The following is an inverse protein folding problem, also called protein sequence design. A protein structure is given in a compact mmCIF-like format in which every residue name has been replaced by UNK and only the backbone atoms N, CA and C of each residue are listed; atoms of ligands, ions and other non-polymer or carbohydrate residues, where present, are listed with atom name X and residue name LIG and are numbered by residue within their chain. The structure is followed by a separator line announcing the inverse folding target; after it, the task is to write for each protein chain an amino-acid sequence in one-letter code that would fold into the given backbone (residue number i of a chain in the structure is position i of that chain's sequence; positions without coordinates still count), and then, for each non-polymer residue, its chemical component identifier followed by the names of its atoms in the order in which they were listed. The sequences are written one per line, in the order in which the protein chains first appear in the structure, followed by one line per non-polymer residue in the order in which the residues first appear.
data_IF_220002438754
#
_entry.id   IF_220002438754
#
_cell.length_a   1.000
_cell.length_b   1.000
_cell.length_c   1.000
_cell.angle_alpha   90.00
_cell.angle_beta   90.00
_cell.angle_gamma   90.00
#
_symmetry.space_group_name_H-M   'P 1'
#
loop_
_entity.id
_entity.type
_entity.pdbx_description
1 polymer ?
#
# COMPACT_ATOMS: atom_id res chain seq x y z
N UNK A 1 9.11 8.85 -14.59
CA UNK A 1 8.63 9.60 -15.38
C UNK A 1 7.35 9.52 -15.47
N UNK A 2 6.61 10.95 -16.49
CA UNK A 2 5.54 11.17 -16.00
C UNK A 2 5.04 10.26 -17.68
N UNK A 3 5.81 10.02 -19.04
CA UNK A 3 5.57 8.82 -19.42
C UNK A 3 5.05 7.56 -19.51
N UNK A 4 6.15 6.95 -18.33
CA UNK A 4 6.14 5.78 -17.87
C UNK A 4 4.73 5.42 -17.04
N UNK A 5 4.44 6.24 -16.56
CA UNK A 5 3.09 6.84 -15.60
C UNK A 5 1.74 6.48 -16.91
N UNK A 6 1.72 7.14 -17.53
CA UNK A 6 0.61 7.55 -18.92
C UNK A 6 0.80 5.97 -19.14
N UNK A 7 1.89 4.99 -19.42
CA UNK A 7 1.75 4.16 -20.07
C UNK A 7 1.72 3.00 -19.52
N UNK A 8 1.37 2.93 -17.81
CA UNK A 8 1.00 2.52 -16.99
C UNK A 8 -0.53 2.63 -16.87
N UNK A 9 -0.76 4.04 -17.38
CA UNK A 9 -2.52 3.79 -16.76
C UNK A 9 -3.25 3.70 -18.17
N UNK A 10 -2.48 3.69 -19.36
CA UNK A 10 -3.38 2.46 -21.45
C UNK A 10 -3.60 1.53 -20.61
N UNK A 11 -2.10 0.64 -19.55
CA UNK A 11 -2.31 -0.15 -19.68
C UNK A 11 -3.29 -0.86 -18.45
N UNK A 12 -3.77 -0.46 -17.98
CA UNK A 12 -4.73 -0.08 -16.59
C UNK A 12 -5.88 0.07 -17.24
N UNK A 13 -6.20 0.94 -17.74
CA UNK A 13 -7.49 1.17 -18.65
C UNK A 13 -7.86 0.02 -19.65
N UNK A 14 -6.59 -0.40 -20.28
CA UNK A 14 -7.34 -2.07 -21.17
C UNK A 14 -8.02 -2.96 -20.56
N UNK A 15 -7.13 -3.20 -19.37
CA UNK A 15 -7.90 -4.23 -18.18
C UNK A 15 -8.56 -4.16 -17.45
N UNK A 16 -9.16 -2.58 -17.40
CA UNK A 16 -10.67 -2.52 -16.85
C UNK A 16 -9.97 -2.34 -15.00
N UNK A 17 -8.66 -1.49 -14.65
CA UNK A 17 -8.52 -1.40 -13.51
C UNK A 17 -8.66 -0.15 -13.10
N UNK A 18 -9.32 -0.38 -11.66
CA UNK A 18 -9.78 1.14 -10.70
C UNK A 18 -8.71 1.83 -10.87
N UNK A 19 -7.49 1.25 -10.01
CA UNK A 19 -6.20 1.80 -9.36
C UNK A 19 -5.12 1.46 -10.55
N UNK A 20 -4.31 2.10 -9.98
CA UNK A 20 -2.19 2.08 -10.40
C UNK A 20 -1.46 3.04 -9.41
N UNK A 21 -1.16 1.88 -8.78
CA UNK A 21 -0.34 1.92 -7.16
C UNK A 21 0.82 3.44 -7.49
N UNK A 22 1.19 4.06 -6.76
CA UNK A 22 2.22 5.21 -7.45
C UNK A 22 2.92 5.34 -5.88
N UNK A 23 3.70 4.64 -6.13
CA UNK A 23 5.01 4.31 -4.88
C UNK A 23 6.02 5.40 -5.12
N UNK A 24 6.84 5.83 -3.70
CA UNK A 24 8.28 6.37 -3.41
C UNK A 24 9.49 5.73 -4.73
N UNK A 25 9.51 5.18 -5.70
CA UNK A 25 9.87 5.16 -6.33
C UNK A 25 10.91 5.93 -6.74
N UNK A 26 12.30 5.65 -7.16
CA UNK A 26 12.82 6.68 -7.15
C UNK A 26 13.32 7.97 -6.03
N UNK A 27 12.47 8.04 -5.10
CA UNK A 27 13.18 8.74 -4.12
C UNK A 27 13.03 7.94 -2.91
N UNK A 28 12.77 6.36 -2.57
CA UNK A 28 12.79 5.67 -1.68
C UNK A 28 14.32 5.76 -0.72
N UNK A 29 15.36 5.99 -1.56
CA UNK A 29 16.69 6.42 -1.25
C UNK A 29 17.55 7.22 -0.43
N UNK A 30 16.83 8.59 -0.41
CA UNK A 30 17.25 9.24 -0.31
C UNK A 30 16.14 10.52 0.81
N UNK A 31 16.47 11.62 1.11
CA UNK A 31 15.45 12.57 1.80
C UNK A 31 15.28 13.61 1.20
N UNK A 32 13.85 13.92 0.46
CA UNK A 32 13.40 14.70 -0.54
C UNK A 32 12.75 15.86 0.42
N UNK A 33 12.05 16.80 -0.08
CA UNK A 33 10.88 17.84 0.62
C UNK A 33 9.82 17.00 0.39
N UNK A 34 8.91 16.89 1.68
CA UNK A 34 7.32 16.27 0.64
C UNK A 34 6.63 17.17 0.26
N UNK A 35 6.78 18.22 0.56
CA UNK A 35 5.89 19.74 -0.47
C UNK A 35 6.00 19.18 -1.85
N UNK A 36 7.76 18.78 -2.22
CA UNK A 36 7.71 19.04 -3.56
C UNK A 36 6.71 17.76 -4.03
N UNK A 37 7.05 16.31 -3.54
CA UNK A 37 6.18 15.40 -3.71
C UNK A 37 4.61 15.47 -3.68
N UNK A 38 4.38 16.34 -2.45
CA UNK A 38 2.82 16.58 -2.95
C UNK A 38 2.46 17.40 -4.14
N UNK A 39 3.22 18.74 -4.96
CA UNK A 39 3.23 18.87 -6.13
C UNK A 39 3.28 18.06 -7.36
N UNK A 40 4.13 17.06 -7.33
CA UNK A 40 4.57 16.03 -8.02
C UNK A 40 3.57 14.63 -8.48
N UNK A 41 2.99 14.68 -7.03
CA UNK A 41 1.77 13.90 -6.84
C UNK A 41 0.44 14.47 -7.41
N UNK A 42 0.24 15.70 -7.24
CA UNK A 42 -1.12 16.42 -8.05
C UNK A 42 -0.89 16.37 -9.84
N UNK A 43 0.77 16.66 -10.09
CA UNK A 43 0.70 16.90 -11.25
C UNK A 43 0.68 15.51 -11.90
N UNK A 44 0.71 14.45 -11.17
CA UNK A 44 0.60 12.83 -11.32
C UNK A 44 -0.61 12.98 -11.80
N UNK A 45 -1.66 13.26 -11.13
CA UNK A 45 -2.96 13.14 -11.10
C UNK A 45 -3.50 13.53 -12.00
N UNK A 46 -3.03 15.33 -12.27
CA UNK A 46 -3.56 16.11 -13.80
C UNK A 46 -3.26 15.18 -15.11
N UNK A 47 -1.44 14.26 -14.98
CA UNK A 47 -1.95 13.60 -16.04
C UNK A 47 -2.51 12.67 -16.60
N UNK A 48 -2.72 12.04 -15.69
CA UNK A 48 -3.59 10.55 -15.91
C UNK A 48 -4.88 10.94 -15.42
N UNK A 49 -5.64 12.47 -15.74
CA UNK A 49 -6.93 12.35 -15.00
C UNK A 49 -7.62 11.77 -16.61
N UNK A 50 -7.45 11.88 -17.66
CA UNK A 50 -8.22 11.40 -18.65
C UNK A 50 -7.90 9.50 -18.81
N UNK A 51 -7.96 8.96 -18.34
CA UNK A 51 -7.81 7.66 -17.91
C UNK A 51 -8.94 7.13 -16.49
N UNK A 52 -9.61 6.00 -16.99
CA UNK A 52 -10.59 5.52 -15.72
C UNK A 52 -10.18 5.11 -14.25
N UNK A 53 -8.94 4.84 -14.71
CA UNK A 53 -7.77 4.20 -13.43
C UNK A 53 -7.70 5.32 -12.92
N UNK A 54 -7.58 5.47 -11.30
CA UNK A 54 -6.98 6.28 -10.36
C UNK A 54 -5.73 6.16 -9.71
N UNK A 55 -4.25 7.01 -9.94
CA UNK A 55 -3.55 6.69 -9.27
C UNK A 55 -3.63 6.92 -7.32
N UNK A 56 -2.88 5.75 -6.95
CA UNK A 56 -3.50 5.31 -5.68
C UNK A 56 -1.85 5.81 -4.92
N UNK A 57 -2.25 6.51 -4.01
CA UNK A 57 -0.43 7.14 -3.70
C UNK A 57 -0.04 6.32 -2.19
N UNK A 58 1.07 5.43 -2.84
CA UNK A 58 1.40 4.28 -1.34
C UNK A 58 2.75 4.92 -0.92
N UNK A 59 2.85 4.63 0.35
CA UNK A 59 4.31 4.95 1.03
C UNK A 59 4.80 3.76 1.43
N UNK A 60 6.00 3.37 1.34
CA UNK A 60 6.78 2.32 1.59
C UNK A 60 7.42 2.47 3.14
N UNK A 61 7.56 1.31 3.90
CA UNK A 61 8.05 1.34 5.38
C UNK A 61 9.24 1.59 5.19
N UNK A 62 10.13 1.10 4.32
CA UNK A 62 11.62 1.39 3.61
C UNK A 62 12.24 2.09 3.46
N UNK A 63 11.84 3.47 3.12
CA UNK A 63 11.61 4.46 2.20
C UNK A 63 12.36 5.36 2.98
N UNK A 64 13.08 6.17 3.22
CA UNK A 64 13.75 7.82 3.92
C UNK A 64 13.09 8.66 3.54
N UNK A 65 12.00 8.79 2.66
CA UNK A 65 10.98 9.73 2.39
C UNK A 65 9.69 9.23 1.78
N UNK A 66 8.51 9.54 2.49
CA UNK A 66 7.43 8.94 2.08
C UNK A 66 7.25 7.36 2.68
N UNK A 67 7.42 7.24 3.42
CA UNK A 67 7.86 5.64 4.92
C UNK A 67 6.72 5.81 5.45
N UNK A 68 6.04 6.82 6.05
CA UNK A 68 4.87 6.40 6.98
C UNK A 68 3.48 7.12 6.40
N UNK A 69 2.40 6.55 7.06
CA UNK A 69 1.10 7.13 6.63
C UNK A 69 0.87 8.33 7.28
N UNK A 70 1.96 8.98 7.85
CA UNK A 70 1.86 10.21 8.02
C UNK A 70 2.76 11.23 7.40
N UNK A 71 3.07 11.41 6.32
CA UNK A 71 3.88 11.67 5.36
C UNK A 71 2.80 11.55 4.45
N UNK A 72 2.54 10.23 4.25
CA UNK A 72 1.28 10.33 2.95
C UNK A 72 -0.12 10.72 3.10
N UNK A 73 -0.43 11.13 4.44
CA UNK A 73 -1.76 11.93 4.90
C UNK A 73 -1.06 13.34 3.87
N UNK A 74 0.42 13.97 4.64
CA UNK A 74 0.44 15.12 4.45
C UNK A 74 0.40 15.32 2.94
N UNK A 75 1.09 14.70 2.05
CA UNK A 75 1.23 14.84 0.83
C UNK A 75 -0.23 14.80 -0.24
N UNK A 76 -0.98 13.44 0.34
CA UNK A 76 -2.33 14.09 0.10
C UNK A 76 -3.26 15.24 0.45
N UNK A 77 -2.97 15.70 1.40
CA UNK A 77 -3.70 16.94 1.71
C UNK A 77 -2.90 18.23 1.09
N UNK A 78 -1.64 17.76 0.83
CA UNK A 78 -1.06 19.48 0.05
C UNK A 78 -1.16 19.03 -1.35
N UNK A 79 -1.25 17.90 -1.54
CA UNK A 79 -1.04 17.93 -3.24
C UNK A 79 -2.56 18.55 -4.09
N UNK A 80 -3.76 19.21 -3.37
CA UNK A 80 -5.11 19.75 -3.92
C UNK A 80 -5.35 19.12 -4.96
N UNK A 81 -5.69 17.96 -4.65
CA UNK A 81 -6.52 17.20 -5.07
C UNK A 81 -7.97 16.18 -4.24
N UNK A 82 -9.04 16.35 -4.55
CA UNK A 82 -10.10 16.26 -3.90
C UNK A 82 -10.35 14.43 -3.70
N UNK A 83 -10.04 13.75 -4.84
CA UNK A 83 -9.83 12.29 -4.93
C UNK A 83 -9.21 12.03 -4.45
N UNK A 84 -8.10 11.98 -4.58
CA UNK A 84 -6.52 11.46 -3.70
C UNK A 84 -7.06 10.11 -2.72
N UNK A 85 -6.54 9.23 -2.89
CA UNK A 85 -6.90 7.72 -2.39
C UNK A 85 -5.69 7.24 -1.75
N UNK A 86 -5.50 6.36 -0.62
CA UNK A 86 -4.58 5.73 -0.71
C UNK A 86 -3.91 4.49 -1.08
N UNK A 87 -2.63 3.86 -0.79
CA UNK A 87 -2.46 2.47 -0.75
C UNK A 87 -2.25 2.33 0.78
N UNK A 88 -2.64 1.40 1.20
CA UNK A 88 -1.83 0.81 2.74
C UNK A 88 -1.29 -0.37 2.11
N UNK A 89 0.20 -0.88 3.23
CA UNK A 89 0.31 -2.10 3.11
C UNK A 89 0.48 -2.59 4.99
N UNK A 90 0.05 -3.70 5.13
CA UNK A 90 0.51 -3.72 6.95
C UNK A 90 2.20 -4.04 7.15
N UNK A 91 2.75 -4.48 6.13
CA UNK A 91 3.90 -4.65 6.24
C UNK A 91 5.11 -3.43 6.04
N UNK A 92 4.81 -2.51 5.02
CA UNK A 92 4.43 -1.02 5.47
C UNK A 92 4.12 -0.24 6.29
N UNK A 93 3.37 -0.48 6.96
CA UNK A 93 3.17 0.27 8.20
C UNK A 93 3.84 0.13 9.28
N UNK A 94 3.85 -1.15 9.60
CA UNK A 94 4.70 -2.17 10.84
C UNK A 94 6.47 -1.37 10.55
N UNK A 95 7.19 -1.82 9.33
CA UNK A 95 8.25 -1.02 8.93
C UNK A 95 8.29 0.38 9.41
N UNK A 96 7.27 1.38 8.64
CA UNK A 96 7.44 2.55 8.60
C UNK A 96 7.04 3.55 10.53
N UNK A 97 5.55 3.62 10.62
CA UNK A 97 5.05 3.50 11.91
C UNK A 97 5.40 2.44 13.14
N UNK A 98 5.04 1.71 12.86
CA UNK A 98 4.80 0.04 13.63
C UNK A 98 3.92 -0.04 14.27
N UNK A 99 2.74 0.87 13.72
CA UNK A 99 0.89 0.79 14.43
C UNK A 99 0.69 1.08 13.61
N UNK A 100 -1.08 1.06 13.28
CA UNK A 100 -2.51 0.59 12.55
C UNK A 100 -2.88 2.50 12.72
N UNK A 101 -3.07 2.71 14.14
CA UNK A 101 -3.40 4.19 14.56
C UNK A 101 -3.68 5.17 13.55
N UNK A 102 -3.08 5.49 12.65
CA UNK A 102 -2.84 6.02 11.80
C UNK A 102 -3.79 6.22 10.73
N UNK A 103 -4.69 4.74 10.56
CA UNK A 103 -5.54 4.59 9.72
C UNK A 103 -7.02 5.78 10.22
N UNK A 104 -6.96 5.75 11.96
CA UNK A 104 -8.35 6.20 12.15
C UNK A 104 -8.24 7.72 11.72
N UNK A 105 -6.94 8.33 11.05
CA UNK A 105 -6.93 10.16 10.79
C UNK A 105 -7.94 9.66 9.49
N UNK A 106 -8.44 8.69 8.21
CA UNK A 106 -8.68 8.86 7.25
C UNK A 106 -10.28 8.76 7.30
N UNK A 107 -10.83 9.73 6.09
CA UNK A 107 -12.26 9.71 6.24
C UNK A 107 -12.79 8.62 4.96
N UNK A 108 -14.01 8.57 4.65
CA UNK A 108 -14.58 7.40 3.79
C UNK A 108 -13.84 7.89 2.88
N UNK A 109 -13.61 6.71 1.80
CA UNK A 109 -13.31 6.38 0.97
C UNK A 109 -11.60 6.78 0.65
N UNK A 110 -10.87 7.20 1.31
CA UNK A 110 -9.48 7.68 1.16
C UNK A 110 -8.34 6.94 1.17
N UNK A 111 -9.21 5.07 1.56
CA UNK A 111 -8.24 4.43 1.01
C UNK A 111 -8.66 3.54 0.10
N UNK A 112 -7.87 3.20 -0.85
CA UNK A 112 -8.07 2.93 -1.99
C UNK A 112 -8.22 1.10 -2.47
N UNK A 113 -7.09 0.81 -1.77
CA UNK A 113 -6.48 -0.43 -1.27
C UNK A 113 -5.77 -1.09 -0.70
N UNK A 114 -5.83 -1.98 0.35
CA UNK A 114 -5.21 -2.60 1.16
C UNK A 114 -4.27 -3.69 0.80
N UNK A 115 -2.76 -3.47 0.77
CA UNK A 115 -2.05 -4.66 0.51
C UNK A 115 -2.08 -5.67 1.92
N UNK A 116 -2.49 -6.71 1.82
CA UNK A 116 -2.36 -7.11 3.29
C UNK A 116 -1.14 -8.65 3.02
N UNK A 117 -0.66 -9.01 4.20
CA UNK A 117 0.45 -9.88 4.50
C UNK A 117 1.32 -9.50 5.85
N UNK A 118 1.74 -10.44 6.48
CA UNK A 118 2.16 -10.27 7.75
C UNK A 118 3.73 -10.62 7.59
N UNK A 119 4.36 -10.23 9.27
CA UNK A 119 5.89 -10.06 9.10
C UNK A 119 6.23 -11.43 10.57
N UNK A 120 7.29 -11.75 10.35
CA UNK A 120 7.96 -12.82 11.29
C UNK A 120 8.71 -12.21 12.57
N UNK A 121 8.89 -12.59 13.73
CA UNK A 121 9.05 -12.22 14.77
C UNK A 121 10.60 -12.05 14.84
N UNK A 122 11.25 -12.90 13.42
CA UNK A 122 12.49 -13.27 12.92
C UNK A 122 12.50 -13.03 11.91
N UNK A 123 13.89 -12.09 10.72
CA UNK A 123 13.89 -10.86 11.66
C UNK A 123 13.15 -10.11 12.03
N UNK A 124 13.61 -8.92 13.15
CA UNK A 124 12.76 -8.01 13.58
C UNK A 124 12.32 -6.80 12.58
N UNK A 125 12.05 -5.79 13.15
CA UNK A 125 12.01 -4.51 12.46
C UNK A 125 12.62 -3.86 11.50
N UNK A 126 13.43 -3.74 12.31
CA UNK A 126 14.68 -2.87 11.55
C UNK A 126 15.43 -3.12 10.67
N UNK A 127 15.64 -5.23 10.59
CA UNK A 127 15.97 -6.24 9.38
C UNK A 127 15.39 -6.73 9.09
N UNK A 128 14.03 -6.86 9.08
CA UNK A 128 12.99 -7.26 8.21
C UNK A 128 12.99 -6.84 6.42
N UNK A 129 13.08 -7.72 5.42
CA UNK A 129 12.80 -7.14 4.27
C UNK A 129 11.74 -7.75 3.49
N UNK A 130 11.18 -7.37 2.17
CA UNK A 130 10.09 -7.82 1.45
C UNK A 130 10.18 -8.81 1.25
N UNK A 131 11.02 -9.98 1.13
CA UNK A 131 11.45 -11.35 0.90
C UNK A 131 10.94 -12.46 2.42
N UNK A 132 11.08 -11.62 3.39
CA UNK A 132 10.33 -12.15 4.81
C UNK A 132 8.93 -12.18 4.94
N UNK A 133 8.14 -11.72 4.58
CA UNK A 133 6.67 -11.30 4.06
C UNK A 133 6.13 -13.03 4.19
N UNK A 134 5.38 -13.06 5.26
CA UNK A 134 4.60 -14.22 5.86
C UNK A 134 3.72 -14.22 5.07
N UNK A 135 2.55 -15.02 4.91
CA UNK A 135 0.90 -14.84 5.03
C UNK A 135 0.43 -14.20 6.26
N UNK A 136 -1.05 -13.43 5.68
CA UNK A 136 -1.49 -13.50 6.78
C UNK A 136 -2.03 -14.19 8.16
N UNK A 137 -1.75 -14.09 9.44
CA UNK A 137 -2.13 -15.04 10.61
C UNK A 137 -0.88 -15.66 10.72
N UNK A 138 0.18 -15.58 10.39
CA UNK A 138 1.83 -16.12 9.54
C UNK A 138 2.89 -15.85 10.64
N UNK A 139 2.34 -14.74 11.24
CA UNK A 139 3.32 -13.26 11.66
C UNK A 139 2.75 -12.83 12.97
N UNK A 140 3.11 -11.39 13.23
CA UNK A 140 3.01 -11.02 14.07
C UNK A 140 1.68 -9.39 14.32
N UNK A 141 1.44 -9.35 13.17
CA UNK A 141 0.55 -8.61 12.77
C UNK A 141 -0.77 -8.62 13.82
N UNK A 142 -1.24 -7.57 14.18
CA UNK A 142 -2.14 -7.42 15.08
C UNK A 142 -3.73 -7.44 14.29
N UNK A 143 -3.97 -8.26 13.37
CA UNK A 143 -5.07 -8.52 12.70
C UNK A 143 -6.54 -7.53 13.66
N UNK A 144 -6.92 -7.86 14.67
CA UNK A 144 -8.20 -7.63 15.69
C UNK A 144 -7.77 -5.91 15.63
N UNK A 145 -6.75 -5.32 15.38
CA UNK A 145 -6.55 -4.31 15.37
C UNK A 145 -6.65 -3.12 13.96
N UNK A 146 -5.86 -3.95 13.23
CA UNK A 146 -6.26 -3.78 11.75
C UNK A 146 -7.77 -3.52 11.49
N UNK A 147 -8.16 -4.82 11.93
CA UNK A 147 -9.40 -5.26 11.05
C UNK A 147 -10.70 -3.87 11.82
N UNK A 148 -10.17 -3.81 13.20
CA UNK A 148 -11.24 -2.38 13.87
C UNK A 148 -11.02 -1.28 13.06
N UNK A 149 -9.90 -1.03 12.91
CA UNK A 149 -9.56 0.28 11.96
C UNK A 149 -10.06 0.42 10.76
N UNK A 150 -9.97 -0.56 10.02
CA UNK A 150 -10.22 -0.71 8.56
C UNK A 150 -12.09 -0.19 8.72
N UNK A 151 -12.72 -0.89 9.45
CA UNK A 151 -14.39 -0.91 9.90
C UNK A 151 -14.20 0.47 10.25
N UNK A 152 -13.75 0.90 10.95
CA UNK A 152 -14.07 1.80 11.48
C UNK A 152 -14.08 3.32 10.54
N UNK A 153 -12.54 3.32 9.77
CA UNK A 153 -13.04 3.98 8.31
C UNK A 153 -13.63 3.77 7.27
N UNK A 154 -15.16 2.45 7.62
CA UNK A 154 -15.44 1.85 6.64
C UNK A 154 -15.00 1.74 5.39
N UNK A 155 -13.92 0.90 5.78
CA UNK A 155 -13.16 0.48 3.81
C UNK A 155 -14.21 -0.75 3.75
N UNK A 156 -14.64 -0.64 2.91
CA UNK A 156 -14.82 -2.14 2.29
C UNK A 156 -14.25 -2.02 0.78
N UNK A 157 -13.28 -1.95 -0.07
CA UNK A 157 -12.55 -2.06 -0.78
C UNK A 157 -12.05 -3.33 -0.50
N UNK A 158 -10.84 -3.64 -1.82
CA UNK A 158 -10.15 -4.98 -1.86
C UNK A 158 -9.20 -4.96 -0.72
N UNK A 159 -8.73 -6.47 0.15
CA UNK A 159 -7.86 -6.95 0.60
C UNK A 159 -6.71 -7.88 -0.51
N UNK A 160 -5.52 -7.24 -1.06
CA UNK A 160 -5.06 -7.90 -1.79
C UNK A 160 -3.39 -8.66 -0.88
N UNK A 161 -3.72 -9.46 -1.22
CA UNK A 161 -2.12 -10.17 -0.69
C UNK A 161 -1.16 -10.23 -1.64
N UNK A 162 -0.05 -9.77 -0.64
CA UNK A 162 1.17 -9.29 -2.02
C UNK A 162 2.50 -9.79 -0.86
N UNK A 163 3.27 -10.33 -1.70
CA UNK A 163 4.38 -11.73 -0.83
C UNK A 163 5.28 -11.75 -2.29
N UNK A 164 6.64 -11.73 -1.17
CA UNK A 164 7.88 -11.39 -1.98
C UNK A 164 8.54 -12.84 -1.74
N UNK A 165 8.32 -13.45 -0.58
CA UNK A 165 9.01 -14.52 -0.07
C UNK A 165 9.10 -15.48 -1.22
N UNK A 166 10.60 -15.73 -1.51
CA UNK A 166 11.22 -16.78 -2.55
C UNK A 166 10.62 -18.36 -2.39
N UNK A 167 10.79 -18.89 -1.01
CA UNK A 167 10.30 -20.53 -0.97
C UNK A 167 8.46 -20.42 -1.07
N UNK A 168 7.65 -19.17 -1.33
CA UNK A 168 6.55 -19.78 -1.83
C UNK A 168 6.62 -19.89 -3.21
N UNK A 169 7.24 -19.00 -4.13
CA UNK A 169 7.41 -19.40 -5.66
C UNK A 169 7.33 -20.99 -5.79
N UNK A 170 8.21 -21.21 -4.73
CA UNK A 170 8.15 -23.08 -5.49
C UNK A 170 7.35 -24.21 -5.05
N UNK A 171 5.97 -23.35 -4.73
CA UNK A 171 4.73 -24.05 -4.27
C UNK A 171 4.04 -24.06 -5.47
N UNK A 172 4.26 -22.97 -6.35
CA UNK A 172 3.03 -23.28 -7.24
C UNK A 172 2.17 -22.09 -7.50
N UNK A 173 1.79 -20.86 -8.07
CA UNK A 173 1.05 -20.14 -8.11
C UNK A 173 -0.56 -20.26 -7.47
N UNK A 174 -1.13 -21.33 -8.13
CA UNK A 174 -2.46 -21.89 -7.48
C UNK A 174 -2.37 -22.16 -6.01
N UNK A 175 -1.98 -22.60 -5.37
CA UNK A 175 -1.44 -22.79 -4.24
C UNK A 175 -1.16 -22.04 -3.49
N UNK A 176 -0.57 -21.54 -3.80
CA UNK A 176 0.23 -20.14 -2.75
C UNK A 176 -1.58 -18.73 -2.46
N UNK A 177 -1.78 -18.59 -3.88
CA UNK A 177 -2.86 -18.10 -3.91
C UNK A 177 -4.08 -18.57 -3.12
N UNK A 178 -4.41 -19.69 -3.21
CA UNK A 178 -5.38 -20.88 -2.29
C UNK A 178 -5.46 -20.81 -1.03
N UNK A 179 -4.26 -20.71 -0.61
CA UNK A 179 -3.48 -20.85 0.67
C UNK A 179 -3.40 -19.40 1.48
N UNK A 180 -3.19 -17.86 0.63
CA UNK A 180 -3.70 -16.64 0.64
C UNK A 180 -4.66 -16.39 1.29
N UNK A 181 -5.18 -16.98 -0.03
CA UNK A 181 -7.05 -16.25 0.50
C UNK A 181 -7.19 -17.19 1.61
N UNK A 182 -7.16 -18.23 2.24
CA UNK A 182 -7.43 -19.07 3.08
C UNK A 182 -7.39 -18.41 4.60
N UNK A 183 -6.37 -18.42 4.34
CA UNK A 183 -5.08 -17.69 5.87
C UNK A 183 -6.02 -16.50 5.83
N UNK A 184 -6.10 -15.24 4.62
CA UNK A 184 -6.74 -14.10 5.07
C UNK A 184 -7.81 -14.19 5.16
N UNK A 185 -8.99 -15.18 4.84
CA UNK A 185 -10.59 -15.25 5.62
C UNK A 185 -10.23 -14.98 7.24
N UNK A 186 -9.62 -16.36 7.71
CA UNK A 186 -9.23 -16.76 8.91
C UNK A 186 -9.04 -15.39 9.85
N UNK A 187 -7.95 -14.15 9.03
CA UNK A 187 -8.18 -13.30 10.11
C UNK A 187 -9.20 -12.02 10.13
N UNK A 188 -10.04 -12.31 9.04
CA UNK A 188 -11.02 -11.38 8.86
C UNK A 188 -12.51 -11.79 8.81
N UNK A 189 -12.63 -12.83 8.59
CA UNK A 189 -14.27 -13.01 8.67
C UNK A 189 -14.18 -13.87 10.37
#
# INVERSE_FOLDING_TARGET
GFDEAVRCFEMADALDCTYVAAPPFGIHTREVNLFDVAQRYGALVDAVSGFHAKPILEFWGIAKTLGTLGEALMVAAECGRADTALLADVYHMYKGSGHFHGLEHLGPNKLGLVHVNDYPADPGRDTVTDADRVYPGDGLANWPELVAALNHVGYEGMLSVELFNESYWAKGSVAVAKEGLEKLKACVE
#
